data_IF_166352625300
#
_entry.id   IF_166352625300
#
_cell.length_a   1.000
_cell.length_b   1.000
_cell.length_c   1.000
_cell.angle_alpha   90.00
_cell.angle_beta   90.00
_cell.angle_gamma   90.00
#
_symmetry.space_group_name_H-M   'P 1'
#
loop_
_entity.id
_entity.type
_entity.pdbx_description
1 polymer ?
#
# COMPACT_ATOMS: atom_id res chain seq x y z
N UNK A 1 10.39 49.90 -35.06
CA UNK A 1 9.26 49.38 -34.54
C UNK A 1 9.82 47.89 -34.01
N UNK A 2 9.80 47.97 -32.65
CA UNK A 2 9.63 46.49 -32.26
C UNK A 2 8.61 45.84 -31.47
N UNK A 3 8.34 44.65 -32.12
CA UNK A 3 6.75 43.86 -31.62
C UNK A 3 7.54 43.59 -30.25
N UNK A 4 6.19 43.33 -29.48
CA UNK A 4 6.80 42.80 -27.56
C UNK A 4 5.99 41.05 -28.04
N UNK A 5 7.44 40.69 -27.41
CA UNK A 5 7.09 38.79 -27.71
C UNK A 5 5.86 38.77 -26.58
N UNK A 6 5.12 37.86 -26.53
CA UNK A 6 3.97 37.33 -25.74
C UNK A 6 4.48 36.12 -25.15
N UNK A 7 4.87 35.99 -24.10
CA UNK A 7 5.51 34.79 -23.54
C UNK A 7 4.02 34.12 -22.78
N UNK A 8 3.43 33.40 -23.44
CA UNK A 8 2.37 31.97 -23.43
C UNK A 8 2.99 31.25 -22.04
N UNK A 9 2.89 31.36 -20.70
CA UNK A 9 3.00 30.55 -19.85
C UNK A 9 2.23 29.27 -19.94
N UNK A 10 2.59 28.10 -20.36
CA UNK A 10 1.56 26.80 -20.30
C UNK A 10 1.60 26.44 -18.90
N UNK A 11 0.91 26.76 -18.35
CA UNK A 11 0.66 26.04 -16.62
C UNK A 11 0.42 24.43 -16.95
N UNK A 12 1.35 23.36 -17.28
CA UNK A 12 0.82 22.55 -16.85
C UNK A 12 -0.06 21.94 -15.97
N UNK A 13 -0.95 21.27 -16.52
CA UNK A 13 -1.93 20.59 -15.50
C UNK A 13 -1.46 19.31 -14.85
N UNK A 14 -0.89 18.90 -14.19
CA UNK A 14 -0.84 17.67 -13.62
C UNK A 14 -2.01 16.68 -13.97
N UNK A 15 -2.62 15.63 -14.69
CA UNK A 15 -3.35 15.14 -14.40
C UNK A 15 -3.72 14.48 -13.52
N UNK A 16 -4.76 15.12 -12.40
CA UNK A 16 -4.47 14.32 -11.14
C UNK A 16 -5.68 12.92 -11.19
N UNK A 17 -4.66 11.76 -11.17
CA UNK A 17 -5.75 10.45 -11.34
C UNK A 17 -6.54 10.22 -10.40
N UNK A 18 -7.34 9.94 -10.81
CA UNK A 18 -8.70 10.47 -9.29
C UNK A 18 -9.01 8.66 -9.35
N UNK A 19 -8.48 8.31 -8.06
CA UNK A 19 -8.05 6.95 -7.22
C UNK A 19 -9.87 7.09 -6.70
N UNK A 20 -10.31 5.53 -7.27
CA UNK A 20 -11.79 5.17 -6.38
C UNK A 20 -11.36 4.74 -4.79
N UNK A 21 -10.16 4.07 -4.35
CA UNK A 21 -9.77 3.87 -2.86
C UNK A 21 -8.54 3.80 -3.25
N UNK A 22 -8.32 2.85 -1.97
CA UNK A 22 -6.71 2.50 -1.86
C UNK A 22 -6.38 0.87 -0.48
N UNK A 23 -5.77 0.55 -1.35
CA UNK A 23 -4.96 -0.30 0.23
C UNK A 23 -4.39 0.11 0.73
N UNK A 24 -3.98 -0.17 2.52
CA UNK A 24 -3.18 0.78 3.10
C UNK A 24 -2.49 -0.71 3.73
N UNK A 25 -1.43 -0.41 4.02
CA UNK A 25 -0.72 -1.29 4.41
C UNK A 25 0.60 -0.83 5.71
N UNK A 26 0.49 -1.01 6.87
CA UNK A 26 1.29 -0.79 7.96
C UNK A 26 2.09 -1.98 8.45
N UNK A 27 3.39 -1.30 7.83
CA UNK A 27 4.48 -2.11 9.01
C UNK A 27 4.76 -1.64 10.54
N UNK A 28 4.44 -2.39 11.12
CA UNK A 28 4.77 -2.34 12.82
C UNK A 28 6.01 -2.37 13.14
N UNK A 29 6.71 -3.46 13.55
CA UNK A 29 7.93 -3.99 13.33
C UNK A 29 8.69 -4.79 12.85
N UNK A 30 9.69 -4.98 13.05
CA UNK A 30 10.74 -5.88 12.07
C UNK A 30 11.79 -6.24 13.17
N UNK A 31 11.79 -7.69 13.08
CA UNK A 31 13.13 -8.12 13.85
C UNK A 31 13.95 -9.57 13.35
N UNK A 32 15.39 -9.45 12.99
CA UNK A 32 16.03 -10.71 12.14
C UNK A 32 17.56 -9.97 13.27
N UNK A 33 16.98 -11.20 14.63
CA UNK A 33 17.51 -11.24 16.02
C UNK A 33 19.42 -11.56 15.50
N UNK A 34 19.36 -12.64 14.34
CA UNK A 34 20.26 -12.99 14.21
C UNK A 34 21.46 -12.51 13.02
N UNK A 35 20.95 -11.34 11.95
CA UNK A 35 21.12 -10.61 10.95
C UNK A 35 21.63 -11.75 10.10
N UNK A 36 20.75 -12.46 9.85
CA UNK A 36 20.94 -13.32 8.38
C UNK A 36 20.10 -13.42 7.42
N UNK A 37 19.94 -13.90 6.71
CA UNK A 37 19.59 -13.79 4.92
C UNK A 37 18.81 -15.05 5.19
N UNK A 38 17.89 -15.52 4.24
CA UNK A 38 16.49 -16.97 4.05
C UNK A 38 17.69 -17.65 4.19
N UNK A 39 18.59 -17.72 3.25
CA UNK A 39 20.37 -18.58 3.49
C UNK A 39 20.50 -19.28 4.64
N UNK A 40 20.27 -18.44 5.67
CA UNK A 40 21.15 -18.60 7.00
C UNK A 40 22.49 -18.39 6.93
N UNK A 41 22.90 -17.54 6.12
CA UNK A 41 24.05 -16.72 6.21
C UNK A 41 23.95 -15.24 6.58
N UNK A 42 25.36 -14.36 7.14
CA UNK A 42 24.46 -13.62 7.40
C UNK A 42 25.08 -12.48 6.22
N UNK A 43 24.32 -10.98 6.67
CA UNK A 43 24.20 -9.82 5.58
C UNK A 43 24.97 -9.81 5.21
N UNK A 44 26.09 -9.56 5.74
CA UNK A 44 27.37 -9.42 5.66
C UNK A 44 28.44 -10.37 4.48
N UNK A 45 28.05 -11.14 4.32
CA UNK A 45 28.66 -12.78 3.41
C UNK A 45 29.70 -13.08 4.67
N UNK A 46 29.74 -13.18 6.00
CA UNK A 46 30.21 -13.32 7.14
C UNK A 46 30.18 -15.36 7.61
N UNK A 47 30.75 -16.21 7.40
CA UNK A 47 30.37 -17.68 8.55
C UNK A 47 30.38 -17.30 9.63
N UNK A 48 29.36 -17.04 10.23
CA UNK A 48 29.35 -17.72 11.80
C UNK A 48 28.51 -18.53 12.11
N UNK A 49 28.87 -19.32 13.44
CA UNK A 49 28.39 -20.15 14.01
C UNK A 49 26.73 -19.96 13.75
N UNK A 50 26.11 -21.32 13.83
CA UNK A 50 24.76 -21.35 13.69
C UNK A 50 23.68 -20.09 14.67
N UNK A 51 24.50 -20.53 15.66
CA UNK A 51 23.42 -19.99 16.76
C UNK A 51 24.31 -18.73 17.73
N UNK A 52 24.99 -18.01 16.68
CA UNK A 52 25.96 -16.56 17.36
C UNK A 52 25.26 -15.98 16.29
N UNK A 53 24.67 -14.17 17.12
CA UNK A 53 24.45 -13.53 15.91
C UNK A 53 25.61 -13.01 14.87
N UNK A 54 25.38 -12.68 14.06
CA UNK A 54 26.22 -12.34 12.89
C UNK A 54 26.63 -10.45 13.17
N UNK A 55 28.08 -10.22 13.33
CA UNK A 55 28.71 -9.43 13.34
C UNK A 55 28.20 -7.33 13.11
N UNK A 56 27.78 -8.07 11.62
CA UNK A 56 27.63 -6.68 10.99
C UNK A 56 25.75 -6.51 10.98
N UNK A 57 25.29 -5.79 11.25
CA UNK A 57 23.76 -5.55 10.83
C UNK A 57 23.06 -5.78 9.32
N UNK A 58 22.47 -6.07 8.99
CA UNK A 58 21.67 -6.20 8.23
C UNK A 58 21.15 -4.48 7.59
N UNK A 59 21.48 -4.08 6.29
CA UNK A 59 20.71 -2.80 5.99
C UNK A 59 19.23 -3.33 5.04
N UNK A 60 18.02 -2.85 5.89
CA UNK A 60 16.49 -3.67 5.70
C UNK A 60 16.10 -2.96 4.54
N UNK A 61 15.01 -3.45 4.19
CA UNK A 61 14.31 -3.03 3.24
C UNK A 61 13.23 -4.12 2.75
N UNK A 62 12.23 -3.10 2.55
CA UNK A 62 10.74 -3.91 2.39
C UNK A 62 10.20 -3.94 1.36
N UNK A 63 10.21 -5.03 -0.01
CA UNK A 63 9.37 -5.27 -1.01
C UNK A 63 7.45 -5.93 -0.54
N UNK A 64 6.86 -4.78 -1.09
CA UNK A 64 5.49 -5.19 -0.73
C UNK A 64 4.93 -4.95 -2.20
N UNK A 65 4.05 -6.00 -2.36
CA UNK A 65 3.88 -6.73 -3.86
C UNK A 65 2.35 -7.23 -3.28
N UNK A 66 1.37 -6.40 -3.98
CA UNK A 66 0.00 -6.80 -4.32
C UNK A 66 -0.76 -7.41 -5.34
N UNK A 67 -1.57 -8.53 -5.30
CA UNK A 67 -1.72 -8.87 -6.31
C UNK A 67 -3.21 -9.74 -6.02
N UNK A 68 -3.93 -9.88 -7.25
CA UNK A 68 -5.04 -10.84 -7.28
C UNK A 68 -5.04 -11.91 -6.42
N UNK A 69 -6.30 -12.34 -5.96
CA UNK A 69 -6.30 -13.48 -5.48
C UNK A 69 -5.92 -14.67 -6.48
N UNK A 70 -4.32 -15.48 -5.32
CA UNK A 70 -4.12 -16.98 -5.79
C UNK A 70 -4.59 -18.11 -4.91
N UNK A 71 -4.81 -19.32 -5.21
CA UNK A 71 -5.35 -20.33 -4.45
C UNK A 71 -3.27 -20.78 -4.05
N UNK A 72 -2.62 -20.71 -5.26
CA UNK A 72 -1.24 -20.80 -4.60
C UNK A 72 -0.35 -19.72 -5.14
N UNK A 73 0.01 -18.93 -4.49
CA UNK A 73 0.64 -17.92 -4.40
C UNK A 73 2.23 -17.73 -5.55
N UNK A 74 2.08 -17.24 -6.41
CA UNK A 74 3.47 -17.35 -7.09
C UNK A 74 4.09 -16.07 -6.73
N UNK A 75 5.29 -16.15 -6.38
CA UNK A 75 6.10 -14.79 -6.08
C UNK A 75 7.34 -14.49 -7.49
N UNK A 76 6.90 -15.06 -8.71
CA UNK A 76 7.85 -14.54 -9.52
C UNK A 76 7.11 -13.36 -10.63
N UNK A 77 5.91 -14.28 -10.72
CA UNK A 77 4.59 -13.34 -11.82
C UNK A 77 4.51 -11.47 -11.21
N UNK A 78 4.49 -10.81 -11.82
CA UNK A 78 4.16 -9.37 -11.45
C UNK A 78 3.20 -9.24 -10.52
N UNK A 79 2.93 -8.15 -9.47
CA UNK A 79 2.14 -7.65 -9.25
C UNK A 79 1.33 -6.84 -9.50
N UNK A 80 -0.41 -7.41 -9.68
CA UNK A 80 -1.57 -6.95 -10.98
C UNK A 80 -2.04 -5.33 -10.04
N UNK A 81 -1.70 -5.58 -8.49
CA UNK A 81 -1.90 -4.11 -7.71
C UNK A 81 -1.18 -3.37 -7.61
N UNK A 82 -0.05 -3.69 -7.02
CA UNK A 82 1.31 -3.12 -7.57
C UNK A 82 2.34 -3.40 -6.87
N UNK A 83 3.36 -3.04 -7.06
CA UNK A 83 4.48 -3.56 -6.57
C UNK A 83 5.68 -2.46 -5.58
N UNK A 84 5.70 -1.73 -4.49
CA UNK A 84 6.52 -0.88 -3.89
C UNK A 84 7.47 -1.93 -2.77
N UNK A 85 8.31 -0.60 -3.34
CA UNK A 85 10.02 -0.82 -2.29
C UNK A 85 10.05 0.33 -1.30
N UNK A 86 10.65 0.10 -0.15
CA UNK A 86 10.91 0.77 0.31
C UNK A 86 12.15 1.67 0.69
N UNK A 87 12.77 2.52 0.93
CA UNK A 87 14.01 2.61 1.25
C UNK A 87 14.44 1.68 2.13
N UNK A 88 16.14 1.55 2.73
CA UNK A 88 16.43 1.18 3.84
C UNK A 88 15.74 1.83 5.22
N UNK A 89 14.72 0.52 5.81
CA UNK A 89 14.93 1.30 6.91
C UNK A 89 15.04 1.29 8.54
N UNK A 90 16.28 0.42 8.52
CA UNK A 90 16.97 0.30 9.49
C UNK A 90 17.78 -0.95 9.16
N UNK A 91 18.59 -1.43 10.36
CA UNK A 91 18.75 -2.24 10.93
C UNK A 91 18.45 -3.90 10.73
N UNK A 92 18.54 -4.93 11.51
CA UNK A 92 18.23 -6.24 12.23
C UNK A 92 16.83 -6.05 13.10
N UNK A 93 16.85 -5.14 13.97
CA UNK A 93 15.49 -4.72 14.87
C UNK A 93 14.89 -3.25 14.36
N UNK A 94 13.88 -3.13 14.15
CA UNK A 94 12.74 -2.04 13.75
C UNK A 94 11.91 -1.60 14.30
N UNK A 95 11.37 -0.29 14.80
CA UNK A 95 9.76 0.03 15.71
C UNK A 95 9.59 0.95 14.60
N UNK A 96 8.89 0.40 12.98
CA UNK A 96 8.61 1.00 11.69
C UNK A 96 7.72 2.83 12.16
N UNK A 97 6.98 2.78 13.38
CA UNK A 97 6.01 3.77 13.28
C UNK A 97 7.03 5.02 14.18
N UNK A 98 7.40 4.98 14.61
CA UNK A 98 8.46 5.58 15.19
C UNK A 98 9.94 6.09 14.37
N UNK A 99 10.22 5.61 13.23
CA UNK A 99 11.10 6.14 11.92
C UNK A 99 10.59 7.31 11.35
N UNK A 100 11.42 8.42 11.55
CA UNK A 100 11.50 9.24 9.91
C UNK A 100 12.74 9.11 9.19
N UNK A 101 12.16 8.31 8.26
CA UNK A 101 13.32 8.05 7.02
C UNK A 101 12.42 8.86 5.81
N UNK A 102 13.18 9.36 4.97
CA UNK A 102 13.20 10.30 3.95
C UNK A 102 13.03 9.58 2.57
N UNK A 103 11.71 9.99 1.89
CA UNK A 103 10.92 9.10 1.06
C UNK A 103 9.92 7.63 1.42
N UNK A 104 10.17 7.77 2.87
CA UNK A 104 9.46 6.41 3.25
C UNK A 104 7.90 7.13 3.81
N UNK A 105 6.84 6.50 4.08
CA UNK A 105 5.52 6.66 4.56
C UNK A 105 4.67 5.12 5.23
N UNK A 106 4.33 5.82 6.02
CA UNK A 106 3.84 4.20 6.90
C UNK A 106 1.92 4.90 7.08
N UNK A 107 0.89 4.37 6.66
CA UNK A 107 1.32 3.05 6.33
C UNK A 107 1.75 3.11 4.32
N UNK A 108 2.26 2.57 3.88
CA UNK A 108 2.55 2.51 2.50
C UNK A 108 0.89 2.09 1.80
N UNK A 109 0.79 2.85 0.69
CA UNK A 109 -0.28 3.11 0.52
C UNK A 109 -0.45 2.59 -1.40
N UNK A 110 -1.27 1.54 -1.20
CA UNK A 110 -1.91 1.27 -3.07
C UNK A 110 -2.74 1.66 -3.33
N UNK A 111 -2.92 2.79 -4.40
CA UNK A 111 -4.06 3.50 -4.99
C UNK A 111 -4.71 2.41 -5.85
N UNK A 112 -5.86 2.34 -6.23
CA UNK A 112 -6.53 1.90 -7.33
C UNK A 112 -7.65 2.48 -7.70
N UNK A 113 -7.68 2.58 -9.14
CA UNK A 113 -9.29 2.91 -9.70
C UNK A 113 -10.20 1.88 -10.04
N UNK A 114 -10.28 0.64 -10.06
CA UNK A 114 -10.90 -0.16 -9.82
C UNK A 114 -11.97 -0.35 -9.37
N UNK A 115 -13.02 -1.54 -9.24
CA UNK A 115 -14.07 -2.06 -7.81
C UNK A 115 -12.91 -3.28 -7.53
N UNK A 116 -12.74 -2.88 -5.97
CA UNK A 116 -11.83 -3.33 -5.54
C UNK A 116 -12.83 -4.97 -4.98
N UNK A 117 -12.28 -5.71 -5.40
CA UNK A 117 -12.36 -7.30 -5.63
C UNK A 117 -12.90 -7.95 -4.00
N UNK A 118 -12.34 -7.67 -2.95
CA UNK A 118 -12.73 -7.91 -1.55
C UNK A 118 -11.45 -8.99 -1.61
N UNK A 119 -10.85 -9.29 -2.13
CA UNK A 119 -9.52 -10.93 -2.39
C UNK A 119 -8.48 -10.75 -2.55
N UNK A 120 -7.42 -10.97 -2.35
CA UNK A 120 -6.04 -10.71 -2.64
C UNK A 120 -4.86 -11.71 -2.53
N UNK A 121 -4.05 -11.31 -2.89
CA UNK A 121 -2.79 -12.01 -2.53
C UNK A 121 -1.67 -11.44 -1.84
N UNK A 122 -0.84 -10.89 -0.98
CA UNK A 122 0.15 -10.40 -0.29
C UNK A 122 1.23 -11.10 -0.26
N UNK A 123 2.23 -10.08 -0.63
CA UNK A 123 3.67 -10.59 -0.73
C UNK A 123 4.56 -9.54 -0.14
N UNK A 124 5.13 -9.72 1.34
CA UNK A 124 6.08 -8.85 1.77
C UNK A 124 7.46 -9.59 2.50
N UNK A 125 8.53 -8.38 1.34
CA UNK A 125 9.82 -9.42 1.64
C UNK A 125 10.56 -8.12 2.24
N UNK A 126 11.11 -9.00 3.36
CA UNK A 126 12.12 -7.99 4.22
C UNK A 126 13.99 -8.62 3.14
N UNK A 127 14.61 -7.60 2.90
CA UNK A 127 15.44 -7.77 1.94
C UNK A 127 16.64 -7.20 2.61
N UNK A 128 18.03 -7.52 2.29
CA UNK A 128 19.37 -6.81 2.68
C UNK A 128 19.63 -5.60 1.44
N UNK A 129 19.66 -4.78 1.45
CA UNK A 129 20.51 -3.70 0.41
C UNK A 129 21.37 -3.92 0.11
N UNK A 130 22.02 -4.75 -1.07
CA UNK A 130 23.68 -4.39 -1.36
C UNK A 130 23.74 -3.83 -2.32
N UNK A 131 23.19 -2.08 -2.24
CA UNK A 131 23.43 -1.27 -3.03
C UNK A 131 23.24 -1.89 -4.96
N UNK A 132 22.95 -3.14 -5.21
CA UNK A 132 22.43 -3.86 -6.24
C UNK A 132 21.24 -3.86 -6.67
N UNK A 133 21.43 -3.33 -7.85
CA UNK A 133 19.79 -3.75 -8.79
C UNK A 133 19.10 -5.01 -8.25
N UNK A 134 19.94 -6.18 -8.58
CA UNK A 134 19.21 -7.26 -8.94
C UNK A 134 18.46 -7.79 -7.94
N UNK A 135 17.38 -8.33 -8.33
CA UNK A 135 16.10 -8.74 -7.90
C UNK A 135 16.40 -10.86 -7.52
N UNK A 136 17.78 -10.81 -7.31
CA UNK A 136 18.37 -12.02 -6.59
C UNK A 136 17.63 -12.58 -5.27
N UNK A 137 17.26 -13.75 -4.98
CA UNK A 137 16.66 -14.07 -4.02
C UNK A 137 18.20 -14.39 -2.87
N UNK A 138 19.98 -14.48 -3.32
CA UNK A 138 20.54 -14.48 -2.61
C UNK A 138 20.45 -13.35 -1.51
N UNK A 139 20.22 -12.35 -1.76
CA UNK A 139 19.48 -11.05 -0.21
C UNK A 139 18.25 -11.18 -0.01
N UNK A 140 17.47 -12.06 0.22
CA UNK A 140 16.61 -12.05 0.51
C UNK A 140 16.61 -12.47 2.37
N UNK A 141 15.56 -11.92 2.92
CA UNK A 141 15.95 -11.84 4.90
C UNK A 141 15.01 -13.22 4.94
N UNK A 142 13.61 -12.57 4.73
CA UNK A 142 12.00 -13.16 5.23
C UNK A 142 11.32 -12.82 4.05
N UNK A 143 10.12 -13.61 3.57
CA UNK A 143 9.14 -13.42 3.22
C UNK A 143 8.02 -14.51 3.73
N UNK A 144 6.93 -13.31 3.83
CA UNK A 144 5.10 -13.70 4.30
C UNK A 144 4.84 -13.45 2.46
N UNK A 145 4.04 -14.44 2.74
CA UNK A 145 2.74 -14.72 1.39
C UNK A 145 1.27 -15.04 2.32
N UNK A 146 0.30 -14.13 2.20
CA UNK A 146 -0.62 -14.33 2.42
C UNK A 146 -1.76 -14.39 1.70
N UNK A 147 -2.87 -15.12 1.32
CA UNK A 147 -3.83 -14.68 0.63
C UNK A 147 -5.20 -14.35 1.64
N UNK A 148 -6.23 -13.29 1.54
CA UNK A 148 -6.70 -12.78 2.36
C UNK A 148 -7.90 -12.23 1.53
N UNK A 149 -8.92 -11.98 2.79
CA UNK A 149 -10.29 -10.81 1.95
C UNK A 149 -9.79 -9.85 3.08
N UNK A 150 -9.96 -8.47 2.34
CA UNK A 150 -10.35 -7.06 3.13
C UNK A 150 -11.92 -6.42 2.78
N UNK A 151 -12.27 -6.36 3.57
CA UNK A 151 -13.69 -5.54 3.59
C UNK A 151 -13.09 -3.88 3.18
N UNK A 152 -14.15 -3.13 2.54
CA UNK A 152 -13.52 -1.62 2.07
C UNK A 152 -14.62 -0.87 3.80
N UNK A 153 -13.97 0.40 4.02
CA UNK A 153 -13.54 0.46 5.71
C UNK A 153 -13.61 0.10 6.19
N UNK A 154 -13.24 -1.56 6.78
CA UNK A 154 -12.86 -2.41 7.40
C UNK A 154 -11.75 -1.58 8.46
N UNK A 155 -11.95 -2.35 10.01
CA UNK A 155 -10.80 -1.75 10.54
C UNK A 155 -9.80 -2.22 10.05
N UNK A 156 -8.31 -1.76 10.51
CA UNK A 156 -7.10 -2.23 10.58
C UNK A 156 -7.29 -4.02 11.11
N UNK A 157 -6.70 -4.89 9.52
CA UNK A 157 -6.43 -6.33 10.33
C UNK A 157 -5.25 -6.32 10.72
N UNK A 158 -4.91 -6.98 11.94
CA UNK A 158 -3.78 -7.88 12.14
C UNK A 158 -3.01 -8.74 11.90
N UNK A 159 -1.46 -8.82 11.27
CA UNK A 159 -1.26 -9.78 10.98
C UNK A 159 0.70 -9.75 11.71
N UNK A 160 0.54 -11.08 11.67
CA UNK A 160 2.27 -11.53 12.57
C UNK A 160 2.73 -12.71 12.05
N UNK A 161 3.82 -12.99 11.11
CA UNK A 161 4.61 -13.82 10.98
C UNK A 161 5.93 -13.68 11.62
N UNK A 162 6.48 -15.09 12.20
CA UNK A 162 7.66 -15.57 12.66
C UNK A 162 8.27 -16.48 11.26
N UNK A 163 9.90 -16.87 11.65
CA UNK A 163 10.40 -17.49 11.09
C UNK A 163 11.21 -18.42 12.00
N UNK A 164 11.63 -19.33 11.88
CA UNK A 164 12.51 -19.90 13.08
C UNK A 164 13.68 -20.26 12.31
N UNK A 165 14.32 -21.28 12.86
CA UNK A 165 15.89 -21.78 12.44
C UNK A 165 17.18 -20.66 12.02
N UNK A 166 17.75 -20.91 11.00
CA UNK A 166 19.01 -20.02 10.90
C UNK A 166 18.73 -18.45 10.12
N UNK A 167 17.11 -18.60 10.02
CA UNK A 167 16.79 -17.21 9.38
C UNK A 167 15.80 -16.57 10.84
N UNK A 168 16.04 -16.54 12.00
CA UNK A 168 14.38 -16.27 13.16
C UNK A 168 14.26 -14.65 12.52
N UNK A 169 13.32 -14.77 12.32
CA UNK A 169 12.74 -13.06 12.30
C UNK A 169 11.55 -13.36 12.17
N UNK A 170 10.96 -12.16 12.83
CA UNK A 170 9.22 -11.72 13.43
C UNK A 170 8.99 -10.34 12.34
N UNK A 171 7.99 -10.78 11.99
CA UNK A 171 7.03 -9.04 11.33
C UNK A 171 6.00 -9.46 11.47
N UNK A 172 5.70 -7.84 12.20
CA UNK A 172 4.15 -7.03 12.99
C UNK A 172 3.30 -6.44 11.46
N UNK A 173 2.65 -6.48 11.10
CA UNK A 173 1.98 -5.50 10.39
C UNK A 173 0.41 -5.68 10.09
N UNK A 174 -0.18 -4.39 9.85
CA UNK A 174 -1.73 -4.48 9.56
C UNK A 174 -2.16 -3.54 8.25
N UNK A 175 -3.21 -4.41 7.58
CA UNK A 175 -3.52 -4.13 6.44
C UNK A 175 -5.47 -3.38 6.61
N UNK A 176 -5.84 -2.73 5.87
CA UNK A 176 -7.15 -2.36 5.52
C UNK A 176 -7.44 -1.81 4.04
N UNK A 177 -8.52 -1.96 3.62
CA UNK A 177 -8.99 -0.98 2.62
C UNK A 177 -9.80 0.13 2.47
N UNK A 178 -9.36 1.72 2.03
CA UNK A 178 -10.74 2.92 2.12
C UNK A 178 -10.47 3.41 0.68
N UNK A 179 -12.09 3.90 1.09
CA UNK A 179 -12.33 4.45 -0.29
C UNK A 179 -11.48 6.03 -0.10
N UNK A 180 -11.94 6.34 -1.18
CA UNK A 180 -11.25 8.26 -1.90
C UNK A 180 -12.59 8.75 -1.62
N UNK A 181 -12.51 9.77 -1.13
CA UNK A 181 -13.74 11.26 -0.55
C UNK A 181 -14.66 10.46 -2.14
N UNK A 182 -15.59 10.63 -1.61
CA UNK A 182 -17.64 10.98 -2.48
C UNK A 182 -16.78 9.10 -3.34
N UNK A 183 -16.25 8.41 -2.84
CA UNK A 183 -16.84 6.55 -3.48
C UNK A 183 -16.95 6.40 -2.07
N UNK A 184 -17.93 4.92 -2.39
CA UNK A 184 -18.81 4.87 -1.48
C UNK A 184 -18.71 2.71 -2.39
N UNK A 185 -19.74 1.93 -1.74
CA UNK A 185 -20.03 0.46 -1.83
C UNK A 185 -18.91 -0.58 -1.45
N UNK A 186 -19.08 -1.50 -1.61
CA UNK A 186 -18.36 -2.39 -1.18
C UNK A 186 -17.08 -2.58 -1.95
N UNK A 187 -16.84 -2.11 -3.10
CA UNK A 187 -15.42 -2.20 -3.92
C UNK A 187 -15.05 -1.17 -4.34
N UNK A 188 -15.68 0.43 -3.27
CA UNK A 188 -15.11 1.89 -3.88
C UNK A 188 -15.83 2.19 -5.07
N UNK A 189 -16.72 1.22 -5.94
CA UNK A 189 -17.44 2.07 -7.21
C UNK A 189 -18.42 2.71 -7.21
N UNK A 190 -19.30 3.40 -6.46
CA UNK A 190 -20.22 4.21 -6.35
C UNK A 190 -20.07 5.85 -6.15
N UNK A 191 -19.90 6.63 -7.12
CA UNK A 191 -19.59 7.96 -6.85
C UNK A 191 -20.64 8.48 -6.51
N UNK A 192 -20.43 9.44 -5.27
CA UNK A 192 -21.50 10.49 -5.13
C UNK A 192 -20.90 11.90 -4.05
N UNK A 193 -21.08 12.74 -4.82
CA UNK A 193 -20.49 14.32 -3.76
C UNK A 193 -21.43 14.82 -3.52
N UNK A 194 -22.33 15.04 -2.71
CA UNK A 194 -23.19 16.28 -2.32
C UNK A 194 -23.04 17.35 -3.50
N UNK A 195 -24.04 17.95 -3.81
CA UNK A 195 -24.30 19.06 -4.30
C UNK A 195 -25.88 19.80 -3.97
N UNK A 196 -25.34 21.24 -3.77
CA UNK A 196 -26.83 22.20 -4.10
C UNK A 196 -26.79 23.06 -5.00
N UNK A 197 -26.72 23.29 -6.06
CA UNK A 197 -26.30 24.55 -6.90
C UNK A 197 -27.38 24.02 -8.15
N UNK A 198 -27.24 25.13 -9.53
CA UNK A 198 -28.28 24.69 -10.26
C UNK A 198 -28.51 23.51 -10.96
N UNK A 199 -27.26 22.68 -11.20
CA UNK A 199 -27.12 21.78 -11.21
C UNK A 199 -27.75 20.23 -10.46
N UNK A 200 -28.32 20.27 -8.95
CA UNK A 200 -28.75 19.75 -8.56
C UNK A 200 -28.81 19.90 -6.73
N UNK A 201 -29.87 19.31 -5.87
CA UNK A 201 -30.11 19.36 -4.58
C UNK A 201 -29.91 18.43 -3.64
N UNK A 202 -29.00 17.58 -3.52
CA UNK A 202 -28.87 16.34 -2.71
C UNK A 202 -27.74 15.83 -1.83
N UNK A 203 -27.99 15.20 -0.62
CA UNK A 203 -26.90 14.55 -0.51
C UNK A 203 -26.42 13.41 -0.54
N UNK A 204 -25.85 12.40 0.04
CA UNK A 204 -25.14 11.05 -0.56
C UNK A 204 -25.89 10.10 0.66
N UNK A 205 -26.43 9.29 0.91
CA UNK A 205 -26.24 8.25 1.44
C UNK A 205 -25.36 7.36 1.87
N UNK A 206 -25.28 6.37 2.93
CA UNK A 206 -23.99 6.28 3.40
C UNK A 206 -23.41 4.65 2.24
N UNK A 207 -24.48 4.47 1.55
CA UNK A 207 -24.14 3.47 0.41
C UNK A 207 -23.76 4.24 -0.86
N UNK A 208 -23.38 5.43 -1.28
CA UNK A 208 -23.60 6.23 -2.08
C UNK A 208 -24.40 6.70 -3.06
N UNK A 209 -26.04 6.73 -2.27
CA UNK A 209 -27.14 6.69 -3.31
C UNK A 209 -27.04 8.35 -3.34
N UNK A 210 -28.07 8.91 -4.36
CA UNK A 210 -28.46 10.55 -4.04
C UNK A 210 -29.55 10.42 -3.17
N UNK A 211 -29.73 11.23 -2.47
CA UNK A 211 -30.67 11.66 -1.58
C UNK A 211 -31.13 13.33 -2.01
N UNK A 212 -32.64 13.43 -2.18
CA UNK A 212 -32.84 14.09 -3.15
C UNK A 212 -33.17 15.29 -1.36
N UNK A 213 -32.77 16.39 -1.65
CA UNK A 213 -33.24 17.46 -0.44
C UNK A 213 -34.60 17.75 -0.29
N UNK A 214 -35.19 18.00 0.50
CA UNK A 214 -36.81 18.39 0.43
C UNK A 214 -37.34 19.73 -0.65
N UNK A 215 -38.50 19.27 -1.22
CA UNK A 215 -38.75 20.18 -2.70
C UNK A 215 -38.02 19.69 -3.54
N UNK A 216 -37.15 19.09 -3.58
CA UNK A 216 -36.32 18.31 -5.27
C UNK A 216 -36.57 16.91 -5.30
N UNK A 217 -36.17 16.47 -6.50
CA UNK A 217 -36.65 15.38 -7.44
C UNK A 217 -36.18 15.17 -8.68
N UNK A 218 -35.84 14.01 -9.03
CA UNK A 218 -35.71 13.21 -9.99
C UNK A 218 -34.37 12.88 -10.00
N UNK A 219 -33.57 11.98 -10.74
CA UNK A 219 -32.14 11.30 -10.56
C UNK A 219 -30.87 12.02 -10.15
N UNK A 220 -30.99 13.29 -10.61
CA UNK A 220 -30.04 14.07 -10.10
C UNK A 220 -30.60 15.47 -9.00
N UNK A 221 -31.56 15.53 -8.83
CA UNK A 221 -32.55 16.30 -7.16
C UNK A 221 -32.65 17.73 -8.53
N UNK A 222 -32.42 17.76 -9.55
CA UNK A 222 -32.18 18.91 -10.24
C UNK A 222 -33.80 19.75 -10.58
N UNK A 223 -35.00 18.62 -10.35
CA UNK A 223 -36.35 19.38 -10.72
C UNK A 223 -37.26 19.92 -9.25
N UNK A 224 -37.58 20.63 -9.04
CA UNK A 224 -38.48 21.00 -8.27
C UNK A 224 -39.93 20.20 -8.15
N UNK A 225 -40.58 19.13 -7.38
CA UNK A 225 -41.10 19.24 -6.60
C UNK A 225 -42.74 20.14 -6.96
N UNK A 226 -43.60 20.42 -7.82
CA UNK A 226 -44.25 21.23 -8.21
C UNK A 226 -43.48 22.53 -9.16
#
# INVERSE_FOLDING_TARGET
MRAPAVLIALIGFLPQVLTSGSFELRIKSFTNSLGRLSSGQCCDGSSSSSDAPCLAPCRTKFRVCLKIYQANIDTTSPCTFGDITTPVLGGNSLDVPNLNVKGFSNPIVFPFDFTWPGTFSLIVEARHDTNETSRSDDNLIARMTKQSIADVEGPWVDEEQRWGGSGEAHLRLSYRVTCAAHYYGAGCEVFCRPRDDAFGHYTCSPAGEIVCKPGWTGDYCSKRKY
#
